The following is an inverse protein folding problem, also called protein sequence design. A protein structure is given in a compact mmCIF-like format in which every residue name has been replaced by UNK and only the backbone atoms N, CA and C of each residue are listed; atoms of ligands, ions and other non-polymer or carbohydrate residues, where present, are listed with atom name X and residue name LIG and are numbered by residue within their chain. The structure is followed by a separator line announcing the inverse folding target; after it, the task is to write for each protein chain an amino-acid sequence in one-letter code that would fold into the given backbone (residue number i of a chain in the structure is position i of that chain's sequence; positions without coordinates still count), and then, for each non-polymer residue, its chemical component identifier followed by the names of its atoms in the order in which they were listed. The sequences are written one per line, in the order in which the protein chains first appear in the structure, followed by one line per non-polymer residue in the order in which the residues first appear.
data_IF_499463386313
#
_entry.id   IF_499463386313
#
_cell.length_a   1.000
_cell.length_b   1.000
_cell.length_c   1.000
_cell.angle_alpha   90.00
_cell.angle_beta   90.00
_cell.angle_gamma   90.00
#
_symmetry.space_group_name_H-M   'P 1'
#
loop_
_entity.id
_entity.type
_entity.pdbx_description
1 polymer ?
#
# COMPACT_ATOMS: atom_id res chain seq x y z
N UNK A 1 13.55 4.76 0.54
CA UNK A 1 13.23 6.12 0.69
C UNK A 1 12.32 6.97 0.62
N UNK A 2 11.91 6.89 -0.39
CA UNK A 2 10.35 8.71 0.26
C UNK A 2 9.40 8.26 0.50
N UNK A 3 8.97 7.21 1.24
CA UNK A 3 8.34 6.35 2.06
C UNK A 3 8.63 6.35 3.99
N UNK A 4 10.07 5.80 3.78
CA UNK A 4 10.71 5.67 4.76
C UNK A 4 11.35 7.07 5.35
N UNK A 5 11.83 7.91 4.87
CA UNK A 5 12.40 9.09 5.94
C UNK A 5 10.97 9.95 6.62
N UNK A 6 9.91 10.00 5.86
CA UNK A 6 8.58 10.88 6.65
C UNK A 6 8.12 10.08 7.95
N UNK A 7 8.76 8.41 7.55
CA UNK A 7 7.64 7.59 9.06
C UNK A 7 9.08 7.49 10.05
N UNK A 8 10.20 7.66 9.62
CA UNK A 8 11.38 7.84 10.88
C UNK A 8 10.84 9.27 11.40
N UNK A 9 10.80 10.23 10.46
CA UNK A 9 10.51 11.81 11.07
C UNK A 9 8.95 11.69 11.83
N UNK A 10 8.25 11.15 11.52
CA UNK A 10 6.96 11.03 12.67
C UNK A 10 7.21 10.16 13.56
N UNK A 11 8.30 9.07 13.54
CA UNK A 11 8.05 7.99 14.97
C UNK A 11 8.92 9.15 15.90
N UNK A 12 9.71 9.63 15.48
CA UNK A 12 10.78 10.94 16.22
C UNK A 12 10.00 11.60 16.79
N UNK A 13 9.02 12.46 16.17
CA UNK A 13 8.44 13.55 16.82
C UNK A 13 7.69 12.75 17.70
N UNK A 14 6.70 12.00 17.58
CA UNK A 14 5.93 11.19 18.48
C UNK A 14 7.10 11.00 19.90
N UNK A 15 7.61 10.47 19.14
CA UNK A 15 9.09 9.46 20.70
C UNK A 15 9.18 10.92 21.50
N UNK A 16 10.03 11.99 20.78
CA UNK A 16 10.70 12.71 21.30
C UNK A 16 10.22 14.51 21.63
N UNK A 17 9.16 14.53 20.82
CA UNK A 17 8.10 15.95 20.91
C UNK A 17 6.92 15.70 21.69
N UNK A 18 6.23 14.10 22.14
CA UNK A 18 4.94 13.92 22.89
C UNK A 18 5.26 12.73 23.85
N UNK A 19 6.34 12.18 23.65
CA UNK A 19 6.26 11.38 24.85
C UNK A 19 6.31 9.77 25.05
N UNK A 20 5.32 9.72 23.15
CA UNK A 20 4.75 8.65 22.87
C UNK A 20 5.84 7.49 23.11
N UNK A 21 5.18 6.22 23.46
CA UNK A 21 6.11 4.72 23.62
C UNK A 21 5.97 4.44 21.85
N UNK A 22 6.87 4.17 20.96
CA UNK A 22 6.47 4.26 19.23
C UNK A 22 7.55 3.04 19.25
N UNK A 23 7.12 2.26 18.42
CA UNK A 23 7.56 1.01 18.02
C UNK A 23 7.38 1.18 16.41
N UNK A 24 8.61 0.99 15.44
CA UNK A 24 8.90 1.31 14.14
C UNK A 24 8.82 -0.37 13.49
N UNK A 25 8.17 -0.47 13.08
CA UNK A 25 8.06 -2.35 12.28
C UNK A 25 8.88 -1.43 10.69
N UNK A 26 9.79 -2.62 10.79
CA UNK A 26 10.46 -2.25 9.72
C UNK A 26 10.89 -3.89 9.26
N UNK A 27 10.67 -3.58 7.26
CA UNK A 27 10.29 -5.22 6.31
C UNK A 27 11.86 -5.32 5.90
N UNK A 28 11.83 -6.63 6.14
CA UNK A 28 13.10 -7.49 6.15
C UNK A 28 12.68 -8.65 5.22
N UNK A 29 14.39 -9.02 3.75
CA UNK A 29 15.10 -7.62 4.06
C UNK A 29 14.52 -6.38 3.24
N UNK A 30 15.16 -4.99 3.51
CA UNK A 30 15.28 -4.02 2.99
C UNK A 30 15.16 -4.52 1.02
N UNK A 31 14.67 -3.28 0.86
CA UNK A 31 15.02 -3.40 -0.87
C UNK A 31 15.94 -3.08 -1.44
N UNK A 32 17.37 -1.76 -0.67
CA UNK A 32 18.39 -0.83 -0.73
C UNK A 32 19.35 -1.03 0.38
N UNK A 33 20.25 -0.69 0.42
CA UNK A 33 21.42 -0.88 1.24
C UNK A 33 21.51 0.91 1.78
N UNK A 34 20.40 1.54 1.40
CA UNK A 34 19.71 3.10 1.93
C UNK A 34 19.00 2.96 2.69
N UNK A 35 18.45 1.99 2.57
CA UNK A 35 17.25 1.76 3.41
C UNK A 35 17.52 1.28 4.55
N UNK A 36 18.57 0.36 4.78
CA UNK A 36 19.12 -0.80 6.11
C UNK A 36 19.99 0.77 6.76
N UNK A 37 20.91 0.99 5.87
CA UNK A 37 21.40 2.22 6.78
C UNK A 37 20.79 3.64 7.71
N UNK A 38 19.72 3.72 6.89
CA UNK A 38 19.37 4.73 7.29
C UNK A 38 18.09 4.50 8.60
N UNK A 39 17.71 2.89 8.27
CA UNK A 39 17.04 2.78 9.75
C UNK A 39 18.20 1.89 10.76
N UNK A 40 19.04 1.93 10.15
CA UNK A 40 20.34 1.64 11.38
C UNK A 40 20.59 2.90 12.47
N UNK A 41 21.12 3.90 11.30
CA UNK A 41 21.28 5.03 11.96
C UNK A 41 20.05 6.02 13.08
N UNK A 42 18.92 5.47 12.25
CA UNK A 42 17.56 5.86 12.80
C UNK A 42 17.69 5.24 15.00
N UNK A 43 17.86 4.32 14.69
CA UNK A 43 17.76 3.41 16.22
C UNK A 43 19.53 3.50 17.22
N UNK A 44 20.44 3.58 16.42
CA UNK A 44 21.47 4.06 16.61
C UNK A 44 20.99 5.80 17.82
N UNK A 45 20.86 6.78 16.72
CA UNK A 45 20.52 8.19 17.41
C UNK A 45 19.09 7.77 18.60
N UNK A 46 18.20 7.21 18.53
CA UNK A 46 17.09 7.06 18.89
C UNK A 46 16.55 5.68 19.72
N UNK A 47 16.89 5.35 20.57
CA UNK A 47 17.52 4.37 21.36
C UNK A 47 15.71 3.98 22.15
N UNK A 48 14.95 5.29 22.28
CA UNK A 48 13.54 4.68 23.02
C UNK A 48 12.49 4.31 22.04
N UNK A 49 12.88 4.42 20.46
CA UNK A 49 12.33 4.44 19.31
C UNK A 49 12.43 2.42 19.52
N UNK A 50 11.57 1.61 20.02
CA UNK A 50 11.43 0.14 19.47
C UNK A 50 11.74 -0.20 18.35
N UNK A 51 12.64 -1.30 17.80
CA UNK A 51 12.58 -1.90 16.11
C UNK A 51 11.32 -2.93 16.60
N UNK A 52 10.97 -3.40 15.90
CA UNK A 52 10.05 -4.64 15.10
C UNK A 52 10.24 -4.95 13.59
N UNK A 53 10.43 -6.27 14.20
CA UNK A 53 10.99 -7.01 12.23
C UNK A 53 10.15 -7.54 11.53
N UNK A 54 9.93 -7.22 10.60
CA UNK A 54 8.45 -7.80 9.77
C UNK A 54 9.35 -8.75 8.97
N UNK A 55 10.08 -10.12 9.20
CA UNK A 55 10.29 -10.90 8.10
C UNK A 55 9.61 -11.14 6.86
N UNK A 56 9.54 -11.04 6.08
CA UNK A 56 8.77 -10.74 5.07
C UNK A 56 9.17 -12.60 4.39
N UNK A 57 7.74 -12.97 4.11
CA UNK A 57 7.71 -14.31 2.92
C UNK A 57 8.58 -13.96 1.83
N UNK A 58 9.07 -15.27 1.64
CA UNK A 58 9.57 -15.66 0.09
C UNK A 58 8.95 -15.22 -1.00
N UNK A 59 9.05 -14.38 -1.73
CA UNK A 59 8.31 -14.20 -3.12
C UNK A 59 9.20 -14.41 -4.10
N UNK A 60 8.70 -15.39 -5.11
CA UNK A 60 9.12 -15.55 -6.22
C UNK A 60 9.05 -14.38 -7.21
N UNK A 61 9.77 -13.47 -7.05
CA UNK A 61 9.39 -12.20 -8.24
C UNK A 61 9.70 -12.50 -9.57
N UNK A 62 10.50 -13.45 -9.37
CA UNK A 62 11.51 -13.68 -10.91
C UNK A 62 10.36 -14.24 -11.74
N UNK A 63 9.48 -15.23 -10.93
CA UNK A 63 8.50 -16.04 -12.04
C UNK A 63 7.35 -15.47 -12.14
N UNK A 64 6.69 -14.49 -11.27
CA UNK A 64 5.29 -13.98 -10.53
C UNK A 64 5.47 -12.42 -11.47
N UNK A 65 6.61 -11.82 -10.79
CA UNK A 65 6.42 -10.44 -11.46
C UNK A 65 8.02 -10.09 -12.62
N UNK A 66 7.65 -10.41 -13.98
CA UNK A 66 9.33 -10.31 -14.61
C UNK A 66 8.82 -9.28 -15.12
N UNK A 67 10.85 -8.70 -14.81
CA UNK A 67 10.79 -7.17 -14.90
C UNK A 67 10.31 -6.25 -14.35
N UNK A 68 9.05 -6.47 -13.13
CA UNK A 68 8.90 -5.38 -12.02
C UNK A 68 9.62 -4.90 -11.40
N UNK A 69 9.72 -3.46 -11.13
CA UNK A 69 10.58 -2.73 -10.32
C UNK A 69 10.44 -3.49 -8.81
N UNK A 70 12.07 -3.49 -8.33
CA UNK A 70 11.88 -4.03 -6.76
C UNK A 70 11.18 -3.63 -5.58
N UNK A 71 11.33 -2.61 -6.15
CA UNK A 71 9.89 -1.56 -4.98
C UNK A 71 8.84 -2.05 -4.84
N UNK A 72 8.23 -2.17 -5.91
CA UNK A 72 6.65 -2.69 -6.03
C UNK A 72 6.60 -4.14 -5.81
N UNK A 73 7.46 -4.71 -5.97
CA UNK A 73 7.82 -6.47 -5.44
C UNK A 73 7.89 -6.45 -4.03
N UNK A 74 8.37 -5.26 -3.33
CA UNK A 74 8.65 -5.25 -2.00
C UNK A 74 7.36 -4.84 -1.58
N UNK A 75 6.70 -3.91 -2.16
CA UNK A 75 5.30 -3.49 -1.89
C UNK A 75 4.32 -4.92 -1.48
N UNK A 76 4.76 -5.59 -2.74
CA UNK A 76 3.56 -6.48 -2.70
C UNK A 76 3.93 -8.02 -1.40
N UNK A 77 5.13 -8.09 -1.35
CA UNK A 77 5.84 -8.80 -0.75
C UNK A 77 4.91 -9.15 0.92
N UNK A 78 5.26 -7.18 1.52
CA UNK A 78 4.90 -6.95 2.62
C UNK A 78 3.16 -7.00 2.18
N UNK A 79 2.53 -6.79 1.54
CA UNK A 79 0.92 -6.72 1.60
C UNK A 79 1.09 -8.30 1.93
N UNK A 80 1.32 -9.49 1.53
CA UNK A 80 1.09 -10.50 1.66
C UNK A 80 1.72 -11.24 3.25
N UNK A 81 2.54 -10.79 3.78
CA UNK A 81 2.97 -11.07 4.35
C UNK A 81 2.16 -10.18 5.90
N UNK A 82 1.52 -9.05 5.68
CA UNK A 82 1.08 -8.18 7.12
C UNK A 82 -0.14 -8.70 7.34
N UNK A 83 -1.39 -9.36 6.62
CA UNK A 83 -2.02 -9.70 7.22
C UNK A 83 -1.92 -11.18 8.21
N UNK A 84 -0.53 -11.70 8.06
CA UNK A 84 -0.34 -12.76 9.04
C UNK A 84 0.59 -12.31 9.79
N UNK A 85 1.60 -11.65 10.16
CA UNK A 85 2.39 -10.94 11.14
C UNK A 85 2.16 -9.64 11.69
N UNK A 86 1.07 -8.97 11.23
CA UNK A 86 0.85 -7.67 11.60
C UNK A 86 0.26 -7.94 13.25
N UNK A 87 -1.03 -9.14 13.11
CA UNK A 87 -1.20 -9.21 14.40
C UNK A 87 -0.66 -9.53 15.97
N UNK A 88 0.51 -10.92 15.23
CA UNK A 88 1.08 -10.95 16.82
C UNK A 88 2.34 -9.81 17.30
N UNK A 89 2.09 -9.09 16.14
CA UNK A 89 3.57 -7.83 16.30
C UNK A 89 2.56 -6.76 17.12
N UNK A 90 1.17 -6.28 16.71
CA UNK A 90 0.77 -5.65 17.64
C UNK A 90 0.01 -5.81 18.93
N UNK A 91 0.31 -7.19 19.25
CA UNK A 91 -0.18 -7.79 20.63
C UNK A 91 1.31 -7.82 21.41
N UNK A 92 1.98 -7.96 20.63
CA UNK A 92 3.22 -8.15 21.21
C UNK A 92 3.94 -6.86 21.87
N UNK A 93 3.33 -5.98 20.91
CA UNK A 93 4.22 -4.94 21.05
C UNK A 93 3.14 -3.78 22.22
N UNK A 94 1.89 -4.29 22.55
CA UNK A 94 0.38 -3.46 23.35
C UNK A 94 0.29 -2.27 22.96
N UNK A 95 0.44 -1.95 21.50
CA UNK A 95 0.14 -0.96 20.68
C UNK A 95 -1.26 -0.18 20.95
N UNK A 96 -1.41 0.61 20.86
CA UNK A 96 -2.77 1.80 21.37
C UNK A 96 -2.95 1.96 20.16
N UNK A 97 -2.30 2.11 19.03
CA UNK A 97 -2.64 2.82 17.72
C UNK A 97 -1.58 1.95 16.71
N UNK A 98 -1.76 1.86 15.32
CA UNK A 98 -1.08 1.58 14.24
C UNK A 98 -1.20 3.15 13.53
N UNK A 99 -0.38 3.05 12.85
CA UNK A 99 0.40 4.32 11.92
C UNK A 99 0.72 3.34 10.81
N UNK A 100 -0.14 3.03 9.52
CA UNK A 100 0.15 2.10 8.61
C UNK A 100 0.17 3.24 7.27
N UNK A 101 1.05 2.58 6.46
CA UNK A 101 1.10 3.28 4.59
C UNK A 101 0.28 3.08 4.12
N UNK A 102 -0.14 4.07 3.04
CA UNK A 102 -1.27 3.75 2.50
C UNK A 102 -1.14 2.84 1.16
N UNK A 103 0.53 2.03 0.71
CA UNK A 103 0.47 0.84 0.24
C UNK A 103 -0.01 -0.34 0.77
N UNK A 104 -0.12 -0.33 1.96
CA UNK A 104 -0.23 -1.33 2.74
C UNK A 104 -1.70 -1.24 3.73
N UNK A 105 -2.18 -0.40 3.65
CA UNK A 105 -3.92 0.48 4.48
C UNK A 105 -4.72 -0.90 3.93
N UNK A 106 -5.19 -1.54 2.41
CA UNK A 106 -6.03 -2.47 2.58
C UNK A 106 -6.00 -3.31 3.23
N UNK A 107 -4.65 -3.98 3.78
CA UNK A 107 -4.89 -5.08 4.33
C UNK A 107 -4.03 -5.00 6.09
N UNK A 108 -3.84 -4.06 6.21
CA UNK A 108 -3.41 -3.54 7.73
C UNK A 108 -4.89 -2.61 8.35
N UNK A 109 -5.94 -1.97 7.61
CA UNK A 109 -6.67 -2.09 8.16
C UNK A 109 -7.63 -2.60 8.58
N UNK A 110 -8.34 -3.97 8.11
CA UNK A 110 -9.17 -4.76 8.46
C UNK A 110 -8.43 -5.62 9.48
N UNK A 111 -6.82 -6.04 9.60
CA UNK A 111 -6.58 -6.82 10.68
C UNK A 111 -6.43 -5.75 11.86
N UNK A 112 -6.24 -4.86 12.13
CA UNK A 112 -6.77 -3.81 12.75
C UNK A 112 -7.44 -3.19 13.57
N UNK A 113 -8.70 -3.10 12.78
CA UNK A 113 -10.15 -3.29 13.41
C UNK A 113 -10.41 -4.69 14.02
N UNK A 114 -10.39 -5.94 13.37
CA UNK A 114 -10.15 -7.46 13.89
C UNK A 114 -9.27 -7.00 15.64
N UNK A 115 -8.73 -6.41 16.03
CA UNK A 115 -7.88 -6.11 17.05
C UNK A 115 -8.50 -5.31 17.89
N UNK A 116 -9.38 -4.03 17.18
CA UNK A 116 -9.83 -2.80 18.20
C UNK A 116 -8.87 -1.77 17.99
N UNK A 117 -8.06 -1.64 17.00
CA UNK A 117 -6.48 -1.03 17.45
C UNK A 117 -7.10 0.28 16.42
N UNK A 118 -6.73 1.44 16.68
CA UNK A 118 -7.04 2.67 15.77
C UNK A 118 -6.09 2.36 14.85
N UNK A 119 -6.38 2.80 13.72
CA UNK A 119 -5.06 2.79 12.32
C UNK A 119 -5.28 4.38 11.72
N UNK A 120 -4.69 4.91 11.67
CA UNK A 120 -4.59 5.98 11.15
C UNK A 120 -3.03 5.19 9.86
N UNK A 121 -3.69 5.96 8.11
CA UNK A 121 -3.27 5.89 6.97
C UNK A 121 -2.18 6.97 7.02
N UNK A 122 -1.28 7.16 6.71
CA UNK A 122 -0.31 7.73 6.62
C UNK A 122 0.25 8.17 5.16
N UNK A 123 -0.36 9.07 4.27
CA UNK A 123 -0.09 9.08 2.94
C UNK A 123 0.98 10.43 2.65
N UNK A 124 3.21 10.01 2.05
CA UNK A 124 3.89 10.42 1.86
C UNK A 124 3.81 11.51 0.96
N UNK A 125 3.05 11.34 0.35
CA UNK A 125 2.79 12.20 -1.07
C UNK A 125 2.16 13.57 -0.97
N UNK A 126 1.23 14.35 -1.77
CA UNK A 126 0.84 15.61 -1.53
C UNK A 126 -1.27 14.72 -1.30
N UNK A 127 -1.80 16.21 -0.81
CA UNK A 127 -3.37 15.60 -0.70
C UNK A 127 -4.11 15.98 -1.73
N UNK A 128 -3.01 16.56 -3.07
CA UNK A 128 -3.71 16.16 -4.31
C UNK A 128 -3.48 14.86 -5.15
N UNK A 129 -2.61 14.38 -4.88
CA UNK A 129 -2.21 12.77 -5.74
C UNK A 129 -3.23 11.65 -4.75
N UNK A 130 -3.13 12.40 -3.00
CA UNK A 130 -4.47 11.36 -2.14
C UNK A 130 -5.44 11.54 -3.22
N UNK A 131 -5.92 12.80 -3.69
CA UNK A 131 -7.49 12.95 -4.08
C UNK A 131 -7.51 11.79 -5.25
N UNK A 132 -6.53 12.30 -6.27
CA UNK A 132 -6.23 11.26 -7.58
C UNK A 132 -6.53 9.83 -7.00
N UNK A 133 -5.99 9.76 -6.36
CA UNK A 133 -5.52 8.06 -5.72
C UNK A 133 -7.07 7.47 -5.23
N UNK A 134 -7.65 7.97 -4.35
CA UNK A 134 -9.19 8.09 -3.90
C UNK A 134 -10.12 8.00 -4.50
N UNK A 135 -10.13 8.72 -6.30
CA UNK A 135 -10.96 8.60 -7.06
C UNK A 135 -11.27 7.69 -7.46
N UNK A 136 -9.59 7.56 -8.13
CA UNK A 136 -8.91 6.47 -9.61
C UNK A 136 -9.72 5.40 -9.76
N UNK A 137 -10.26 4.04 -8.44
CA UNK A 137 -11.31 3.28 -8.70
C UNK A 137 -12.39 3.75 -9.80
N UNK A 138 -13.52 4.56 -9.14
CA UNK A 138 -14.33 5.51 -10.04
C UNK A 138 -14.30 6.12 -11.52
N UNK A 139 -13.07 6.45 -11.34
CA UNK A 139 -12.72 6.65 -12.79
C UNK A 139 -12.43 5.75 -13.76
N UNK A 140 -12.39 4.46 -13.37
CA UNK A 140 -11.91 2.99 -13.83
C UNK A 140 -13.16 2.58 -14.28
N UNK A 141 -13.80 2.79 -13.27
CA UNK A 141 -15.32 2.32 -13.65
C UNK A 141 -16.04 2.76 -14.52
N UNK A 142 -16.51 3.81 -14.47
CA UNK A 142 -16.80 5.10 -15.74
C UNK A 142 -16.07 4.69 -16.60
N UNK A 143 -15.01 4.35 -17.37
CA UNK A 143 -14.78 3.67 -18.27
C UNK A 143 -14.81 2.68 -18.69
N UNK A 144 -14.95 1.87 -18.12
CA UNK A 144 -15.57 0.40 -18.64
C UNK A 144 -17.07 0.29 -18.83
N UNK A 145 -17.97 1.03 -17.61
CA UNK A 145 -19.19 0.78 -18.57
C UNK A 145 -19.11 1.57 -20.20
N UNK A 146 -18.18 2.31 -20.37
CA UNK A 146 -18.36 3.10 -21.53
C UNK A 146 -17.83 2.52 -22.37
N UNK A 147 -18.49 1.70 -23.38
CA UNK A 147 -17.40 0.81 -24.26
C UNK A 147 -16.54 1.64 -25.19
N UNK A 148 -14.75 0.77 -25.16
CA UNK A 148 -14.22 1.19 -25.91
C UNK A 148 -14.21 2.41 -27.13
N UNK A 149 -14.52 3.84 -26.43
CA UNK A 149 -15.02 4.75 -27.74
C UNK A 149 -13.39 5.47 -27.37
N UNK A 150 -11.88 5.17 -28.61
CA UNK A 150 -11.39 6.38 -28.12
C UNK A 150 -11.45 7.80 -28.06
N UNK A 151 -11.54 8.06 -26.92
CA UNK A 151 -11.97 9.51 -26.38
C UNK A 151 -10.27 10.15 -25.39
N UNK A 152 -9.89 10.85 -26.14
CA UNK A 152 -9.34 12.14 -25.22
C UNK A 152 -10.10 12.71 -24.23
N UNK A 153 -10.81 12.13 -23.38
CA UNK A 153 -11.55 13.11 -22.25
C UNK A 153 -10.91 13.30 -21.43
N UNK A 154 -10.56 14.81 -21.25
CA UNK A 154 -10.46 15.39 -20.59
C UNK A 154 -11.06 14.95 -19.30
N UNK A 155 -10.02 14.75 -17.97
CA UNK A 155 -10.69 14.52 -16.74
C UNK A 155 -11.12 15.94 -16.09
N UNK A 156 -12.59 16.20 -17.04
CA UNK A 156 -12.91 17.26 -16.54
C UNK A 156 -14.41 16.52 -16.29
N UNK A 157 -15.12 16.90 -14.98
CA UNK A 157 -15.95 16.72 -14.17
C UNK A 157 -15.70 15.63 -13.37
N UNK A 158 -15.24 15.10 -12.23
CA UNK A 158 -16.18 15.53 -11.05
C UNK A 158 -15.08 15.96 -9.51
N UNK A 159 -14.02 16.15 -9.82
CA UNK A 159 -12.98 16.27 -8.87
C UNK A 159 -12.85 18.14 -9.31
N UNK A 160 -12.70 18.90 -8.60
CA UNK A 160 -12.89 20.14 -8.16
C UNK A 160 -11.05 20.48 -7.89
N UNK A 161 -9.91 19.44 -8.41
CA UNK A 161 -8.89 19.95 -8.38
C UNK A 161 -7.99 19.39 -9.43
N UNK A 162 -7.79 20.71 -9.86
CA UNK A 162 -6.89 21.05 -11.15
C UNK A 162 -5.83 20.04 -11.33
N UNK A 163 -5.51 19.37 -10.90
CA UNK A 163 -4.10 18.56 -11.07
C UNK A 163 -4.19 17.18 -11.40
N UNK A 164 -5.99 16.41 -11.60
CA UNK A 164 -5.89 15.60 -12.53
C UNK A 164 -5.96 15.58 -13.66
N UNK A 165 -5.09 16.03 -14.22
CA UNK A 165 -4.73 16.55 -16.16
C UNK A 165 -3.95 15.30 -16.04
N UNK A 166 -4.59 14.49 -17.43
CA UNK A 166 -4.45 13.37 -17.77
C UNK A 166 -2.72 13.21 -18.25
N UNK A 167 -2.52 14.97 -18.38
CA UNK A 167 -0.81 14.25 -18.76
C UNK A 167 -0.08 14.45 -17.64
N UNK A 168 -0.66 14.26 -16.49
CA UNK A 168 0.75 14.63 -15.20
C UNK A 168 0.43 13.04 -14.96
N UNK A 169 -0.01 12.10 -15.41
CA UNK A 169 -0.84 10.71 -14.45
C UNK A 169 0.45 9.86 -15.28
N UNK A 170 1.70 8.81 -13.94
CA UNK A 170 1.89 7.87 -14.72
C UNK A 170 1.51 6.85 -15.77
N UNK A 171 2.31 6.71 -16.55
CA UNK A 171 2.16 5.78 -17.76
C UNK A 171 1.56 4.50 -16.72
N UNK A 172 2.11 3.60 -15.90
CA UNK A 172 1.49 2.94 -15.33
C UNK A 172 -0.17 2.56 -15.06
N UNK A 173 -0.25 3.83 -14.98
CA UNK A 173 -1.58 4.44 -14.50
C UNK A 173 -2.32 4.78 -15.60
N UNK A 174 -2.14 5.19 -16.38
CA UNK A 174 -2.95 5.13 -18.04
C UNK A 174 -3.29 3.76 -18.71
N UNK A 175 -2.48 2.29 -18.10
CA UNK A 175 -2.82 1.29 -19.43
C UNK A 175 -3.08 0.15 -18.19
N UNK A 176 -3.17 0.00 -17.30
CA UNK A 176 -3.24 -1.32 -16.25
C UNK A 176 -4.00 -0.85 -15.17
N UNK A 177 -5.37 -1.34 -15.14
CA UNK A 177 -5.84 -2.43 -14.60
C UNK A 177 -7.46 -3.19 -15.46
N UNK A 178 -7.24 -3.94 -16.35
CA UNK A 178 -8.47 -4.99 -16.84
C UNK A 178 -7.68 -5.92 -15.83
N UNK A 179 -9.29 -6.10 -14.99
CA UNK A 179 -9.12 -7.52 -14.57
C UNK A 179 -8.93 -8.61 -15.40
N UNK A 180 -7.83 -9.31 -15.34
CA UNK A 180 -7.82 -11.14 -16.16
C UNK A 180 -9.13 -11.63 -15.26
N UNK A 181 -10.48 -11.70 -16.21
CA UNK A 181 -11.33 -12.08 -15.94
C UNK A 181 -11.32 -13.67 -15.60
N UNK A 182 -11.32 -13.97 -13.89
CA UNK A 182 -11.51 -15.46 -14.25
C UNK A 182 -12.46 -16.25 -14.78
N UNK A 183 -11.58 -17.38 -15.67
CA UNK A 183 -12.87 -17.97 -16.43
C UNK A 183 -13.58 -18.71 -15.47
N UNK A 184 -14.94 -18.67 -15.59
CA UNK A 184 -16.10 -19.24 -14.67
C UNK A 184 -15.95 -20.41 -15.68
N UNK A 185 -16.16 -21.43 -15.05
CA UNK A 185 -15.96 -23.12 -16.21
C UNK A 185 -17.81 -22.77 -16.45
N UNK A 186 -17.79 -23.04 -17.53
CA UNK A 186 -19.20 -23.48 -18.34
C UNK A 186 -19.48 -25.07 -17.68
N UNK A 187 -20.54 -24.83 -16.63
CA UNK A 187 -21.27 -26.10 -16.28
C UNK A 187 -22.48 -25.88 -17.61
N UNK A 188 -22.38 -27.17 -18.30
CA UNK A 188 -23.06 -27.77 -19.22
C UNK A 188 -24.53 -28.13 -18.66
N UNK A 189 -25.83 -27.51 -18.35
CA UNK A 189 -26.89 -28.03 -17.83
C UNK A 189 -27.22 -28.99 -19.35
N UNK A 190 -27.30 -30.32 -18.98
CA UNK A 190 -28.14 -31.02 -20.36
C UNK A 190 -29.31 -31.23 -19.78
N UNK A 191 -30.44 -30.51 -20.48
CA UNK A 191 -31.67 -30.70 -21.00
C UNK A 191 -32.03 -32.40 -20.76
N UNK A 192 -32.57 -32.79 -19.93
CA UNK A 192 -33.54 -33.82 -20.60
C UNK A 192 -34.37 -33.82 -21.51
N UNK A 193 -34.70 -34.66 -22.45
CA UNK A 193 -36.22 -34.65 -22.47
C UNK A 193 -36.29 -36.44 -23.20
N UNK A 194 -36.96 -37.21 -22.42
CA UNK A 194 -38.17 -37.66 -22.57
C UNK A 194 -38.37 -38.65 -21.48
#
# INVERSE_FOLDING_TARGET
MGHLVPFTRLAVALSSGHGCDVSLVTALPTVSSAESRHIAALFAAFPAIRRLDLRLAPLDASAEFPGADPFYVGYEAQRRSVPLLLGPLLAGAGASALVADIALASVAVPVARELHVPCYVFFTASATMLSFKAYFPTYLDGRHGAGVASASASASATSTCPACAASRLPPSHRRCMIPRTYSRGSSSRMAGRS
#
